data_IF_594725792979
#
_entry.id   IF_594725792979
#
_cell.length_a   1.000
_cell.length_b   1.000
_cell.length_c   1.000
_cell.angle_alpha   90.00
_cell.angle_beta   90.00
_cell.angle_gamma   90.00
#
_symmetry.space_group_name_H-M   'P 1'
#
loop_
_entity.id
_entity.type
_entity.pdbx_description
1 polymer ?
#
# COMPACT_ATOMS: atom_id res chain seq x y z
N UNK A 1 -11.55 5.39 -12.72
CA UNK A 1 -12.03 4.62 -13.07
C UNK A 1 -13.32 4.66 -12.34
N UNK A 2 -14.35 4.37 -12.40
CA UNK A 2 -15.45 4.21 -11.57
C UNK A 2 -14.82 2.85 -10.57
N UNK A 3 -14.90 2.68 -9.52
CA UNK A 3 -14.46 1.70 -8.70
C UNK A 3 -15.55 0.33 -8.82
N UNK A 4 -16.92 0.87 -8.81
CA UNK A 4 -18.08 0.06 -8.92
C UNK A 4 -18.50 0.15 -10.60
N UNK A 5 -18.58 -1.26 -10.97
CA UNK A 5 -19.16 -1.54 -12.63
C UNK A 5 -20.51 -1.03 -12.43
N UNK A 6 -21.38 -0.70 -11.66
CA UNK A 6 -22.92 -0.30 -11.79
C UNK A 6 -23.31 0.84 -11.57
N UNK A 7 -22.59 1.93 -10.84
CA UNK A 7 -22.62 3.40 -10.82
C UNK A 7 -23.35 3.80 -12.25
N UNK A 8 -24.25 4.06 -12.13
CA UNK A 8 -24.84 4.97 -13.58
C UNK A 8 -24.22 6.24 -12.96
N UNK A 9 -23.19 7.01 -13.87
CA UNK A 9 -22.80 8.25 -13.73
C UNK A 9 -21.09 8.06 -12.85
N UNK A 10 -20.73 9.04 -12.55
CA UNK A 10 -18.98 9.51 -12.27
C UNK A 10 -19.27 9.68 -10.99
N UNK A 11 -19.10 8.82 -10.24
CA UNK A 11 -18.80 8.61 -9.06
C UNK A 11 -17.16 9.43 -8.71
N UNK A 12 -16.81 10.12 -8.07
CA UNK A 12 -15.93 11.07 -6.90
C UNK A 12 -15.73 9.98 -5.67
N UNK A 13 -14.46 9.93 -5.32
CA UNK A 13 -14.37 8.71 -4.45
C UNK A 13 -13.06 9.92 -4.10
N UNK A 14 -12.92 10.28 -2.43
CA UNK A 14 -11.50 10.67 -1.87
C UNK A 14 -11.00 9.27 -1.23
N UNK A 15 -10.01 8.83 -1.84
CA UNK A 15 -9.63 7.75 -1.68
C UNK A 15 -8.15 8.26 -0.11
N UNK A 16 -8.39 7.63 0.85
CA UNK A 16 -6.87 7.54 1.51
C UNK A 16 -5.34 6.78 0.79
N UNK A 17 -4.65 7.72 1.21
CA UNK A 17 -3.42 6.63 0.80
C UNK A 17 -2.43 6.16 2.27
N UNK A 18 -2.86 5.03 2.85
CA UNK A 18 -2.20 4.94 3.72
C UNK A 18 -0.77 4.37 3.80
N UNK A 19 0.05 4.79 5.38
CA UNK A 19 1.05 4.05 5.76
C UNK A 19 0.62 3.12 7.36
N UNK A 20 1.47 2.23 7.14
CA UNK A 20 1.57 1.99 8.85
C UNK A 20 2.74 1.43 9.24
N UNK A 21 2.41 2.00 10.64
CA UNK A 21 3.79 2.31 11.61
C UNK A 21 4.04 1.51 12.61
N UNK A 22 4.02 0.12 12.56
CA UNK A 22 4.07 -0.83 13.44
C UNK A 22 5.16 -1.15 14.25
N UNK A 23 5.16 -0.73 15.74
CA UNK A 23 5.96 -0.96 16.75
C UNK A 23 6.23 -2.32 16.80
N UNK A 24 8.25 -2.10 16.49
CA UNK A 24 8.51 -4.08 17.20
C UNK A 24 9.57 -4.31 17.85
N UNK A 25 10.36 -5.36 18.58
CA UNK A 25 11.16 -5.03 19.33
C UNK A 25 12.39 -4.32 19.31
N UNK A 26 12.74 -4.19 17.78
CA UNK A 26 13.84 -3.53 17.83
C UNK A 26 13.67 -1.97 17.07
N UNK A 27 12.62 -1.65 16.81
CA UNK A 27 11.86 -0.36 16.40
C UNK A 27 10.99 -0.31 16.05
N UNK A 28 10.92 0.06 14.93
CA UNK A 28 9.30 0.07 13.68
C UNK A 28 9.30 -0.65 12.71
N UNK A 29 8.18 -1.72 11.81
CA UNK A 29 8.63 -1.62 10.35
C UNK A 29 7.34 -0.95 9.76
N UNK A 30 7.66 -0.18 8.57
CA UNK A 30 6.80 0.81 8.05
C UNK A 30 6.17 0.02 7.05
N UNK A 31 4.56 -0.32 6.77
CA UNK A 31 4.08 -0.71 5.42
C UNK A 31 3.13 0.01 4.51
N UNK A 32 4.11 0.16 3.45
CA UNK A 32 4.18 1.42 2.50
C UNK A 32 4.69 2.82 2.43
N UNK A 33 4.46 3.77 1.81
CA UNK A 33 5.23 4.78 2.01
C UNK A 33 4.63 6.08 1.44
N UNK A 34 3.66 5.83 0.74
CA UNK A 34 2.45 6.94 -0.12
C UNK A 34 3.13 7.54 -1.21
N UNK A 35 3.06 8.71 -1.38
CA UNK A 35 3.20 9.68 -2.45
C UNK A 35 4.89 10.09 -2.49
N UNK A 36 5.58 10.32 -3.23
CA UNK A 36 6.36 11.68 -3.48
C UNK A 36 6.08 12.50 -3.61
N UNK A 37 5.58 13.54 -2.71
CA UNK A 37 5.32 14.24 -2.54
C UNK A 37 5.99 16.29 -3.62
N UNK A 38 7.36 15.63 -4.18
CA UNK A 38 8.12 16.34 -5.00
C UNK A 38 7.28 16.12 -6.80
N UNK A 39 7.49 14.91 -6.51
CA UNK A 39 6.36 14.40 -8.05
C UNK A 39 5.36 15.33 -7.93
N UNK A 40 4.64 14.96 -7.38
CA UNK A 40 3.30 15.61 -7.29
C UNK A 40 3.12 16.76 -7.39
N UNK A 41 4.04 17.97 -6.85
CA UNK A 41 3.89 19.38 -6.89
C UNK A 41 4.72 19.65 -7.97
N UNK A 42 5.24 19.06 -8.48
CA UNK A 42 6.00 19.16 -10.41
C UNK A 42 4.83 19.52 -11.04
N UNK A 43 4.62 20.67 -11.82
CA UNK A 43 3.97 20.56 -12.46
C UNK A 43 3.84 20.15 -13.72
N UNK A 44 5.25 20.33 -14.62
CA UNK A 44 5.28 18.87 -15.67
C UNK A 44 5.04 17.64 -15.15
N UNK A 45 5.79 17.22 -14.21
CA UNK A 45 5.17 16.05 -13.85
C UNK A 45 4.49 15.55 -13.68
N UNK A 46 3.45 15.89 -12.97
CA UNK A 46 2.19 15.92 -12.75
C UNK A 46 1.10 16.15 -14.15
N UNK A 47 1.22 16.48 -14.94
CA UNK A 47 1.05 17.01 -15.79
C UNK A 47 1.16 16.09 -16.50
N UNK A 48 2.20 15.29 -17.09
CA UNK A 48 2.76 13.97 -17.94
C UNK A 48 2.41 12.86 -17.38
N UNK A 49 2.35 12.66 -16.69
CA UNK A 49 2.07 10.97 -15.75
C UNK A 49 0.50 11.44 -14.92
N UNK A 50 -0.17 12.31 -14.53
CA UNK A 50 -1.95 11.97 -14.44
C UNK A 50 -2.31 12.88 -15.01
N UNK A 51 -2.13 14.03 -15.63
CA UNK A 51 -3.06 14.98 -16.51
C UNK A 51 -4.07 14.71 -17.32
N UNK A 52 -4.01 13.62 -17.90
CA UNK A 52 -4.70 13.05 -18.77
C UNK A 52 -5.48 11.67 -17.94
N UNK A 53 -5.27 11.89 -16.89
CA UNK A 53 -6.18 10.35 -15.89
C UNK A 53 -7.26 11.30 -15.08
N UNK A 54 -8.61 10.63 -14.87
CA UNK A 54 -9.89 11.11 -13.87
C UNK A 54 -9.33 11.43 -12.48
N UNK A 55 -7.82 10.94 -12.23
CA UNK A 55 -7.35 10.97 -11.08
C UNK A 55 -6.94 12.40 -10.72
N UNK A 56 -7.45 12.96 -9.75
CA UNK A 56 -6.51 14.19 -8.61
C UNK A 56 -5.54 13.74 -7.58
N UNK A 57 -4.24 14.35 -7.50
CA UNK A 57 -4.00 14.04 -6.50
C UNK A 57 -3.96 15.10 -5.81
N UNK A 58 -4.25 15.37 -4.14
CA UNK A 58 -4.22 16.18 -3.42
C UNK A 58 -3.53 15.93 -1.91
N UNK A 59 -2.13 16.84 -1.71
CA UNK A 59 -1.24 16.64 -0.78
C UNK A 59 -1.95 16.78 0.64
N UNK A 60 -1.91 16.65 1.58
CA UNK A 60 -2.86 16.87 3.13
C UNK A 60 -1.86 18.47 3.41
N UNK A 61 -0.41 18.85 2.36
CA UNK A 61 0.85 19.89 3.79
C UNK A 61 1.39 19.78 2.20
N UNK A 62 2.27 21.34 2.58
CA UNK A 62 3.41 21.57 1.71
C UNK A 62 4.42 20.63 2.09
N UNK A 63 4.50 20.17 3.32
CA UNK A 63 5.90 19.59 3.66
C UNK A 63 5.99 17.76 2.84
N UNK A 64 6.52 17.49 2.91
CA UNK A 64 6.99 15.91 2.42
C UNK A 64 5.76 15.19 3.47
N UNK A 65 5.25 14.49 2.50
CA UNK A 65 4.32 13.58 3.26
C UNK A 65 4.69 12.52 4.41
N UNK A 66 5.49 11.95 3.76
CA UNK A 66 5.70 11.09 4.81
C UNK A 66 6.75 11.12 6.15
N UNK A 67 7.34 12.31 5.97
CA UNK A 67 8.29 13.21 6.52
C UNK A 67 6.88 13.71 7.52
N UNK A 68 6.00 14.57 7.26
CA UNK A 68 4.84 15.13 8.12
C UNK A 68 4.16 14.00 8.65
N UNK A 69 3.90 12.11 7.94
CA UNK A 69 3.49 11.78 8.57
C UNK A 69 4.77 11.61 9.89
N UNK A 70 5.83 11.13 10.04
CA UNK A 70 7.00 10.79 11.42
C UNK A 70 6.51 11.72 11.93
N UNK A 71 6.99 12.73 12.08
CA UNK A 71 6.45 14.39 12.61
C UNK A 71 5.22 14.28 13.30
N UNK A 72 4.47 13.84 12.79
CA UNK A 72 2.56 13.69 13.48
C UNK A 72 2.79 12.86 14.54
N UNK A 73 3.20 11.67 14.21
CA UNK A 73 3.12 10.60 15.10
C UNK A 73 4.72 10.15 16.20
N UNK A 74 5.73 11.63 16.38
CA UNK A 74 6.95 11.33 17.33
C UNK A 74 7.77 10.63 16.95
N UNK A 75 8.01 9.82 15.41
CA UNK A 75 8.82 9.03 15.84
C UNK A 75 9.96 9.50 14.43
N UNK A 76 11.08 8.61 14.84
CA UNK A 76 12.60 9.13 14.34
C UNK A 76 12.24 8.37 13.08
N UNK A 77 12.23 8.26 11.39
CA UNK A 77 12.65 7.62 10.45
C UNK A 77 14.07 6.85 10.42
N UNK A 78 14.89 7.28 11.77
CA UNK A 78 15.94 6.10 11.78
C UNK A 78 15.70 5.18 12.69
N UNK A 79 14.46 5.07 13.22
CA UNK A 79 14.01 4.11 14.15
C UNK A 79 13.11 3.07 13.52
N UNK A 80 13.09 2.85 12.02
CA UNK A 80 12.67 2.06 11.22
C UNK A 80 13.59 1.32 10.39
N UNK A 81 13.34 -0.41 11.06
CA UNK A 81 13.93 -1.28 10.92
C UNK A 81 13.93 -1.90 9.67
N UNK A 82 12.69 -1.75 9.49
CA UNK A 82 12.03 -2.79 7.69
C UNK A 82 11.14 -1.70 7.22
N UNK A 83 11.27 -1.59 5.84
CA UNK A 83 10.00 -1.24 4.88
C UNK A 83 9.76 -2.56 4.51
N UNK A 84 8.01 -2.33 4.15
CA UNK A 84 7.51 -3.57 3.24
C UNK A 84 6.14 -2.64 2.54
N UNK A 85 6.71 -3.17 0.93
CA UNK A 85 6.12 -2.32 0.17
C UNK A 85 4.51 -3.40 -0.02
N UNK A 86 3.36 -2.97 -0.81
CA UNK A 86 2.68 -3.92 -1.17
C UNK A 86 2.95 -4.28 -2.49
N UNK A 87 2.88 -3.05 -3.34
CA UNK A 87 3.64 -3.03 -5.09
C UNK A 87 3.87 -1.83 -5.15
N UNK A 88 4.53 -1.55 -6.48
CA UNK A 88 5.20 -1.03 -7.08
C UNK A 88 4.46 0.40 -7.37
N UNK A 89 3.32 0.70 -6.79
CA UNK A 89 2.56 1.68 -7.36
C UNK A 89 2.89 2.98 -7.12
N UNK A 90 2.98 4.06 -7.74
CA UNK A 90 3.27 5.57 -6.71
C UNK A 90 2.95 6.32 -5.74
N UNK A 91 1.61 5.44 -5.48
CA UNK A 91 1.07 6.05 -3.67
C UNK A 91 1.34 5.02 -2.78
N UNK A 92 2.39 3.94 -3.57
CA UNK A 92 2.65 3.29 -2.29
C UNK A 92 4.47 2.92 -1.49
N UNK A 93 5.08 3.34 -3.08
CA UNK A 93 6.70 3.62 -2.89
C UNK A 93 7.49 4.72 -2.92
N UNK A 94 6.23 5.72 -3.16
CA UNK A 94 7.48 7.50 -3.33
C UNK A 94 7.91 7.94 -2.02
N UNK A 95 7.39 7.05 -0.86
CA UNK A 95 8.55 7.62 0.00
C UNK A 95 9.95 6.65 0.32
N UNK A 96 10.22 6.14 -0.60
CA UNK A 96 11.39 4.91 -0.42
C UNK A 96 12.62 5.38 -0.37
N UNK A 97 13.07 6.61 -1.18
CA UNK A 97 14.33 7.31 -1.22
C UNK A 97 14.49 7.71 0.24
N UNK A 98 13.65 7.70 1.47
CA UNK A 98 13.94 8.17 2.21
C UNK A 98 14.87 6.81 3.22
N UNK A 99 15.01 5.52 2.99
CA UNK A 99 15.14 4.27 3.85
C UNK A 99 16.52 3.52 2.48
N UNK A 100 16.22 4.40 1.63
CA UNK A 100 17.56 4.02 0.12
C UNK A 100 18.92 3.88 1.65
N UNK A 101 19.82 2.68 1.40
CA UNK A 101 20.83 2.42 2.10
C UNK A 101 20.66 2.90 3.76
N UNK A 102 19.63 2.40 4.21
CA UNK A 102 18.96 2.69 5.80
C UNK A 102 18.39 1.54 6.13
N UNK A 103 17.67 1.17 5.68
CA UNK A 103 16.59 0.20 5.86
C UNK A 103 16.03 -0.74 4.45
N UNK A 104 16.15 -2.10 4.89
CA UNK A 104 15.70 -3.16 3.47
C UNK A 104 14.57 -2.98 3.52
N UNK A 105 13.94 -3.33 2.00
CA UNK A 105 12.79 -3.11 1.94
C UNK A 105 12.23 -4.30 1.25
N UNK A 106 11.22 -4.86 1.82
CA UNK A 106 10.18 -6.30 1.30
C UNK A 106 9.49 -6.29 0.46
N UNK A 107 9.73 -6.77 -0.53
CA UNK A 107 8.63 -6.64 -1.59
C UNK A 107 8.95 -8.48 -2.57
N UNK A 108 7.52 -8.61 -3.15
CA UNK A 108 7.79 -9.73 -3.77
C UNK A 108 8.61 -10.31 -5.10
N UNK A 109 9.51 -10.84 -5.36
CA UNK A 109 10.22 -10.85 -6.31
C UNK A 109 10.12 -10.68 -8.13
N UNK A 110 8.35 -11.11 -7.92
CA UNK A 110 8.05 -10.96 -9.57
C UNK A 110 7.30 -9.78 -9.47
N UNK A 111 6.71 -8.93 -8.56
CA UNK A 111 6.62 -6.96 -8.45
C UNK A 111 7.82 -6.47 -9.35
N UNK A 112 9.17 -6.55 -8.68
CA UNK A 112 9.79 -5.75 -9.05
C UNK A 112 10.78 -6.30 -10.81
N UNK A 113 10.82 -7.62 -11.20
CA UNK A 113 10.68 -8.33 -12.00
C UNK A 113 9.84 -7.61 -13.51
N UNK A 114 8.64 -7.76 -12.99
CA UNK A 114 7.31 -6.97 -13.89
C UNK A 114 7.73 -5.62 -14.02
N UNK A 115 8.04 -4.89 -13.09
CA UNK A 115 8.46 -3.40 -13.11
C UNK A 115 9.42 -3.37 -14.25
N UNK A 116 10.77 -4.57 -14.22
CA UNK A 116 11.92 -4.44 -14.68
C UNK A 116 11.67 -4.62 -16.38
N UNK A 117 10.97 -5.51 -16.23
CA UNK A 117 10.87 -6.32 -18.10
C UNK A 117 10.20 -5.42 -19.00
N UNK A 118 9.19 -4.45 -18.62
CA UNK A 118 9.12 -3.59 -19.63
C UNK A 118 9.19 -2.26 -18.79
N UNK A 119 10.16 -1.55 -18.69
CA UNK A 119 9.55 0.34 -18.10
C UNK A 119 8.42 0.62 -18.33
N UNK A 120 8.57 1.07 -19.67
CA UNK A 120 7.25 1.75 -20.72
C UNK A 120 5.77 1.45 -20.16
N UNK A 121 5.65 -0.28 -19.96
CA UNK A 121 4.31 -0.48 -19.75
C UNK A 121 4.23 -0.40 -18.16
N UNK A 122 5.43 -0.09 -16.84
CA UNK A 122 5.69 -0.33 -16.21
C UNK A 122 4.84 1.26 -15.70
N UNK A 123 5.57 1.96 -16.45
CA UNK A 123 5.18 3.65 -16.23
C UNK A 123 3.94 3.63 -16.76
N UNK A 124 3.23 3.25 -17.79
CA UNK A 124 1.84 3.66 -17.89
C UNK A 124 0.82 2.89 -16.70
N UNK A 125 1.39 2.13 -16.57
CA UNK A 125 0.79 1.55 -14.91
C UNK A 125 0.77 2.08 -13.65
N UNK A 126 1.55 3.14 -13.80
CA UNK A 126 1.72 4.37 -12.59
C UNK A 126 3.15 3.41 -11.59
N UNK A 127 4.19 2.98 -12.06
CA UNK A 127 5.23 2.02 -11.52
C UNK A 127 6.26 3.21 -11.78
N UNK A 128 6.42 4.43 -11.17
CA UNK A 128 7.54 5.15 -11.81
C UNK A 128 8.79 5.22 -11.40
N UNK A 129 10.06 4.45 -11.88
CA UNK A 129 11.34 4.08 -11.73
C UNK A 129 12.45 5.40 -10.50
N UNK A 130 11.03 6.35 -10.76
CA UNK A 130 12.45 7.33 -9.80
C UNK A 130 12.17 6.94 -8.27
N UNK A 131 11.02 6.20 -8.08
CA UNK A 131 10.63 5.70 -6.93
C UNK A 131 11.08 4.78 -6.05
N UNK A 132 11.21 3.80 -7.13
CA UNK A 132 12.36 2.24 -6.76
C UNK A 132 13.47 2.60 -7.25
N UNK A 133 13.65 2.87 -8.66
CA UNK A 133 15.12 1.84 -9.07
C UNK A 133 16.06 2.84 -8.73
N UNK A 134 16.49 2.92 -7.52
CA UNK A 134 17.78 3.35 -6.46
C UNK A 134 18.20 2.23 -6.12
N UNK A 135 19.58 2.37 -6.69
CA UNK A 135 20.92 1.08 -5.92
C UNK A 135 20.82 0.94 -5.15
N UNK A 136 20.64 2.16 -4.10
CA UNK A 136 20.62 1.98 -2.54
C UNK A 136 19.49 1.57 -1.78
N UNK A 137 18.70 0.95 -2.12
CA UNK A 137 17.67 0.25 -1.91
C UNK A 137 18.18 -0.84 -1.84
N UNK A 138 17.90 -1.79 -0.38
CA UNK A 138 18.23 -2.82 -0.19
C UNK A 138 17.03 -3.89 -0.37
N UNK A 139 16.86 -4.35 -1.38
CA UNK A 139 15.75 -5.49 -1.57
C UNK A 139 15.53 -6.87 -1.21
N UNK A 140 15.17 -7.26 0.17
CA UNK A 140 14.45 -8.39 0.73
C UNK A 140 13.36 -8.95 -0.29
N UNK A 141 13.82 -9.56 -1.29
CA UNK A 141 13.05 -10.31 -1.93
C UNK A 141 12.17 -11.52 -1.96
N UNK A 142 11.18 -12.05 -1.53
CA UNK A 142 9.84 -12.94 -1.16
C UNK A 142 9.54 -13.78 -2.70
N UNK A 143 9.39 -14.83 -2.24
CA UNK A 143 8.69 -16.24 -3.53
C UNK A 143 7.56 -17.00 -2.77
N UNK A 144 6.73 -15.29 -2.15
CA UNK A 144 5.42 -16.06 -1.56
C UNK A 144 5.27 -15.49 -0.47
N UNK A 145 4.68 -16.40 0.97
CA UNK A 145 4.36 -15.29 2.02
C UNK A 145 5.64 -15.46 2.91
N UNK A 146 5.71 -14.71 3.64
CA UNK A 146 6.85 -14.15 4.71
C UNK A 146 6.98 -13.35 5.51
N UNK A 147 7.36 -13.65 6.85
CA UNK A 147 7.73 -13.06 7.84
C UNK A 147 8.47 -11.98 8.26
N UNK A 148 7.96 -10.67 8.00
CA UNK A 148 9.11 -9.91 8.03
C UNK A 148 9.75 -9.70 9.32
N UNK A 149 8.53 -9.29 10.43
CA UNK A 149 9.19 -9.34 11.66
C UNK A 149 8.09 -9.94 12.44
N UNK A 150 8.38 -10.21 13.71
CA UNK A 150 7.33 -11.27 14.56
C UNK A 150 6.26 -10.35 14.65
N UNK A 151 5.18 -11.21 14.26
CA UNK A 151 3.45 -10.82 14.56
C UNK A 151 3.84 -10.13 13.09
N UNK A 152 4.62 -9.74 11.87
CA UNK A 152 4.19 -8.82 10.76
C UNK A 152 4.57 -9.87 9.40
N UNK A 153 3.73 -10.14 8.56
CA UNK A 153 3.22 -11.58 7.42
C UNK A 153 3.18 -10.73 6.22
N UNK A 154 4.03 -10.23 5.69
CA UNK A 154 3.42 -10.61 4.12
C UNK A 154 2.74 -11.67 3.51
N UNK A 155 1.74 -11.55 2.71
CA UNK A 155 0.89 -12.49 2.37
C UNK A 155 1.47 -12.33 0.90
N UNK A 156 1.35 -13.28 -0.15
CA UNK A 156 1.41 -13.01 -1.27
C UNK A 156 -0.34 -13.14 -2.45
N UNK A 157 -0.67 -11.66 -2.73
CA UNK A 157 -1.99 -11.63 -3.23
C UNK A 157 -1.78 -10.72 -4.34
N UNK A 158 -1.03 -11.93 -5.46
CA UNK A 158 -1.38 -11.49 -7.03
C UNK A 158 -2.08 -11.69 -7.43
N UNK A 159 -2.40 -10.16 -8.08
CA UNK A 159 -3.95 -10.14 -8.97
C UNK A 159 -4.06 -8.62 -9.84
N UNK A 160 -3.86 -7.69 -8.85
CA UNK A 160 -3.69 -6.27 -8.80
C UNK A 160 -2.61 -5.95 -9.90
N UNK A 161 -1.39 -6.49 -9.10
CA UNK A 161 -0.31 -6.44 -9.50
C UNK A 161 0.06 -7.85 -10.03
N UNK A 162 1.23 -8.17 -11.00
CA UNK A 162 2.03 -9.51 -10.83
C UNK A 162 2.70 -9.68 -9.38
N UNK A 163 3.23 -9.42 -8.54
CA UNK A 163 3.88 -9.46 -7.04
C UNK A 163 2.83 -8.95 -6.19
N UNK A 164 1.31 -8.08 -6.25
CA UNK A 164 0.93 -7.53 -4.92
C UNK A 164 1.02 -8.40 -3.62
N UNK A 165 1.53 -7.70 -2.69
CA UNK A 165 1.22 -8.50 -1.41
C UNK A 165 0.67 -7.31 0.00
N UNK A 166 -0.27 -8.94 0.28
CA UNK A 166 -0.91 -8.17 1.74
C UNK A 166 -0.42 -8.42 2.92
N UNK A 167 -1.19 -7.88 4.06
CA UNK A 167 -0.30 -7.85 5.41
C UNK A 167 -0.95 -8.39 6.21
N UNK A 168 -0.52 -9.11 6.90
CA UNK A 168 -1.08 -10.20 8.33
C UNK A 168 -0.67 -9.41 9.16
N UNK A 169 -1.05 -8.59 10.60
CA UNK A 169 -0.29 -8.17 11.67
C UNK A 169 -1.01 -8.42 13.21
N UNK A 170 -0.35 -9.44 13.87
CA UNK A 170 -0.57 -9.92 14.75
C UNK A 170 -0.46 -8.85 15.80
N UNK A 171 -1.36 -8.61 17.01
CA UNK A 171 -1.20 -7.73 18.01
C UNK A 171 -0.43 -8.11 19.23
N UNK A 172 0.02 -8.12 20.05
CA UNK A 172 0.76 -8.69 21.45
C UNK A 172 -0.36 -9.10 21.96
N UNK A 173 -0.59 -10.16 22.60
CA UNK A 173 -1.64 -10.57 23.31
C UNK A 173 -1.86 -9.51 24.79
N UNK A 174 -0.75 -9.03 25.02
CA UNK A 174 -0.77 -8.38 26.37
C UNK A 174 -1.40 -7.00 26.00
N UNK A 175 -1.60 -6.44 25.03
CA UNK A 175 -1.83 -5.12 24.57
C UNK A 175 -3.37 -5.05 23.62
N UNK A 176 -3.82 -6.34 24.12
CA UNK A 176 -5.73 -6.57 24.12
C UNK A 176 -5.94 -7.72 22.82
N UNK A 177 -4.89 -8.19 22.10
CA UNK A 177 -4.57 -9.52 21.85
C UNK A 177 -5.58 -9.39 20.32
N UNK A 178 -5.60 -8.91 19.45
CA UNK A 178 -6.27 -9.41 18.41
C UNK A 178 -5.39 -9.13 17.52
N UNK A 179 -5.95 -9.06 15.64
CA UNK A 179 -4.66 -8.61 14.67
C UNK A 179 -5.41 -8.06 13.45
N UNK A 180 -5.03 -7.69 12.22
CA UNK A 180 -5.38 -7.19 11.61
C UNK A 180 -5.28 -7.94 9.91
N UNK A 181 -5.56 -7.91 8.77
CA UNK A 181 -5.21 -8.61 7.43
C UNK A 181 -5.40 -6.98 6.91
N UNK A 182 -4.21 -6.36 6.51
CA UNK A 182 -4.59 -5.27 5.66
C UNK A 182 -4.18 -5.67 4.27
N UNK A 183 -5.32 -5.85 3.26
CA UNK A 183 -5.58 -6.08 1.62
C UNK A 183 -4.85 -5.30 1.36
N UNK A 184 -4.41 -3.78 0.99
CA UNK A 184 -3.75 -3.08 0.29
C UNK A 184 -5.13 -3.27 -1.26
N UNK A 185 -4.16 -2.90 -2.11
CA UNK A 185 -4.74 -3.20 -3.43
C UNK A 185 -4.85 -4.49 -4.07
N UNK A 186 -5.16 -5.45 -2.98
CA UNK A 186 -5.77 -7.02 -3.11
C UNK A 186 -7.66 -6.13 -3.44
N UNK A 187 -7.76 -5.43 -2.35
CA UNK A 187 -9.41 -4.75 -2.16
C UNK A 187 -9.32 -3.32 -1.81
N UNK A 188 -9.72 -2.63 -3.09
CA UNK A 188 -9.86 -0.87 -2.29
C UNK A 188 -10.31 -0.71 -1.65
N UNK A 189 -11.76 -0.89 -1.84
CA UNK A 189 -12.84 -0.94 -0.84
C UNK A 189 -13.84 -1.76 -0.06
N UNK A 190 -13.98 -1.28 0.92
CA UNK A 190 -15.20 -2.58 1.90
C UNK A 190 -15.99 -3.20 0.46
N UNK A 191 -16.76 -2.86 -0.19
CA UNK A 191 -17.95 -3.29 -1.27
C UNK A 191 -16.82 -4.27 -1.91
N UNK A 192 -15.50 -4.03 -2.54
CA UNK A 192 -14.86 -5.22 -2.77
C UNK A 192 -14.66 -6.39 -1.97
N UNK A 193 -14.51 -6.41 -0.64
CA UNK A 193 -15.13 -7.48 0.15
C UNK A 193 -16.11 -8.08 0.50
N UNK A 194 -17.06 -7.25 0.16
CA UNK A 194 -18.39 -7.67 0.65
C UNK A 194 -19.18 -8.37 0.23
N UNK A 195 -19.00 -7.74 -1.56
CA UNK A 195 -19.67 -8.00 -2.74
C UNK A 195 -18.85 -9.45 -3.50
N UNK A 196 -17.45 -9.86 -3.16
CA UNK A 196 -16.14 -10.38 -4.00
C UNK A 196 -16.48 -9.73 -5.27
N UNK A 197 -16.09 -8.49 -5.16
CA UNK A 197 -15.83 -7.64 -6.43
C UNK A 197 -14.63 -7.06 -6.50
N UNK A 198 -13.82 -7.49 -8.46
CA UNK A 198 -12.70 -7.69 -8.52
C UNK A 198 -12.28 -5.92 -8.36
N UNK A 199 -10.96 -5.60 -8.49
CA UNK A 199 -10.71 -4.58 -8.23
C UNK A 199 -9.71 -4.54 -9.57
N UNK A 200 -9.23 -3.32 -10.33
CA UNK A 200 -8.26 -2.49 -11.50
C UNK A 200 -6.96 -4.26 -11.37
N UNK A 201 -6.46 -5.30 -12.43
CA UNK A 201 -5.54 -5.48 -12.88
C UNK A 201 -4.35 -4.93 -14.04
N UNK A 202 -3.16 -4.53 -13.07
CA UNK A 202 -2.37 -3.69 -13.88
C UNK A 202 -1.66 -4.96 -15.45
N UNK A 203 -0.85 -3.93 -15.92
CA UNK A 203 -0.15 -4.82 -17.42
C UNK A 203 -1.58 -5.07 -18.35
N UNK A 204 -2.83 -4.45 -18.16
CA UNK A 204 -3.58 -5.11 -18.81
C UNK A 204 -4.69 -6.70 -18.82
N UNK A 205 -4.15 -6.82 -17.17
CA UNK A 205 -4.72 -8.02 -16.82
C UNK A 205 -6.07 -8.41 -16.41
N UNK A 206 -6.77 -9.73 -16.37
CA UNK A 206 -8.17 -9.46 -16.08
C UNK A 206 -8.32 -9.02 -15.23
N UNK A 207 -9.25 -8.25 -14.39
CA UNK A 207 -9.82 -7.60 -12.94
C UNK A 207 -10.03 -9.12 -12.29
N UNK A 208 -10.76 -10.05 -12.78
CA UNK A 208 -11.09 -11.21 -12.29
C UNK A 208 -10.11 -12.34 -11.39
N UNK A 209 -8.59 -11.79 -11.60
CA UNK A 209 -7.38 -12.44 -11.38
C UNK A 209 -6.99 -12.02 -9.65
N UNK A 210 -7.83 -10.67 -9.80
CA UNK A 210 -7.88 -10.12 -8.03
C UNK A 210 -8.71 -11.15 -7.09
N UNK A 211 -10.19 -12.28 -7.53
CA UNK A 211 -10.52 -12.56 -6.60
C UNK A 211 -10.19 -13.86 -5.95
N UNK A 212 -9.27 -14.56 -6.24
CA UNK A 212 -8.45 -15.18 -5.96
C UNK A 212 -7.79 -15.03 -4.02
N UNK A 213 -7.20 -13.91 -4.45
CA UNK A 213 -6.88 -12.59 -3.47
C UNK A 213 -7.59 -12.24 -2.46
N UNK A 214 -8.50 -12.00 -2.61
CA UNK A 214 -9.56 -11.27 -1.76
C UNK A 214 -10.15 -12.49 -1.06
N UNK A 215 -10.90 -13.79 -1.49
CA UNK A 215 -11.25 -14.68 -1.13
C UNK A 215 -10.50 -15.57 0.01
N UNK A 216 -8.84 -15.88 -0.51
CA UNK A 216 -7.74 -15.80 0.49
C UNK A 216 -7.78 -15.36 1.97
N UNK A 217 -7.69 -13.98 1.58
CA UNK A 217 -7.73 -12.85 2.72
C UNK A 217 -8.92 -12.78 3.62
N UNK A 218 -9.98 -13.17 3.14
CA UNK A 218 -11.12 -12.93 3.90
C UNK A 218 -11.25 -14.47 5.10
N UNK A 219 -10.69 -15.73 4.35
CA UNK A 219 -10.34 -17.28 4.51
C UNK A 219 -9.54 -16.91 5.96
N UNK A 220 -8.42 -16.29 5.82
CA UNK A 220 -7.21 -15.86 6.46
C UNK A 220 -7.80 -15.18 7.90
N UNK A 221 -8.67 -13.62 7.69
CA UNK A 221 -9.11 -12.79 8.74
C UNK A 221 -10.33 -14.25 9.51
N UNK A 222 -11.28 -14.93 8.84
CA UNK A 222 -12.07 -15.53 9.32
C UNK A 222 -10.97 -16.73 10.06
N UNK A 223 -10.96 -17.30 9.88
CA UNK A 223 -9.70 -18.42 10.52
C UNK A 223 -9.11 -17.89 12.12
N UNK A 224 -8.53 -16.67 11.64
CA UNK A 224 -7.66 -16.08 12.80
C UNK A 224 -8.66 -14.87 13.55
N UNK A 225 -9.71 -14.83 13.71
CA UNK A 225 -10.59 -13.76 14.28
C UNK A 225 -9.89 -12.62 14.25
N UNK A 226 -9.61 -11.97 12.99
CA UNK A 226 -8.84 -10.49 12.89
C UNK A 226 -9.97 -10.24 11.94
N UNK A 227 -9.34 -8.83 11.60
CA UNK A 227 -10.26 -7.80 10.96
C UNK A 227 -9.80 -7.60 9.66
N UNK A 228 -10.77 -7.59 8.75
CA UNK A 228 -9.45 -7.74 7.38
C UNK A 228 -10.33 -5.75 6.58
N UNK A 229 -9.00 -5.27 6.26
CA UNK A 229 -9.17 -3.61 6.32
C UNK A 229 -8.97 -3.53 4.84
N UNK A 230 -9.67 -3.23 4.14
CA UNK A 230 -9.68 -2.89 2.76
C UNK A 230 -8.59 -1.35 2.40
N UNK A 231 -7.85 -1.40 1.01
CA UNK A 231 -6.75 -0.50 1.10
C UNK A 231 -6.99 1.18 0.90
N UNK A 232 -7.84 1.65 0.13
CA UNK A 232 -8.37 3.05 -0.02
C UNK A 232 -9.56 3.42 0.49
N UNK A 233 -10.62 2.47 0.56
CA UNK A 233 -11.57 2.80 1.68
C UNK A 233 -12.16 4.39 1.70
N UNK A 234 -12.46 5.61 1.80
CA UNK A 234 -12.60 6.79 2.57
C UNK A 234 -13.61 6.72 3.51
N UNK A 235 -14.51 5.31 4.36
CA UNK A 235 -15.56 5.78 5.07
C UNK A 235 -14.66 4.29 6.45
N UNK A 236 -13.77 3.36 5.94
CA UNK A 236 -12.80 2.51 6.73
C UNK A 236 -12.37 3.04 7.52
N UNK A 237 -11.16 3.96 6.44
CA UNK A 237 -9.74 4.56 7.61
C UNK A 237 -9.84 5.34 8.35
N UNK A 238 -10.65 6.60 8.08
CA UNK A 238 -11.37 7.60 8.92
C UNK A 238 -11.76 6.84 10.25
N UNK A 239 -12.67 5.43 10.18
CA UNK A 239 -12.86 5.17 11.66
C UNK A 239 -11.99 4.24 12.20
N UNK A 240 -10.89 3.37 11.09
CA UNK A 240 -9.87 2.59 11.88
C UNK A 240 -9.07 3.68 12.44
N UNK A 241 -8.10 4.38 11.93
CA UNK A 241 -7.44 5.52 13.26
C UNK A 241 -7.93 6.17 13.92
N UNK A 242 -9.64 6.29 14.24
CA UNK A 242 -10.01 6.80 15.67
C UNK A 242 -9.92 6.00 16.35
N UNK A 243 -10.44 4.21 16.01
CA UNK A 243 -10.23 3.37 17.24
C UNK A 243 -9.30 3.06 17.70
N UNK A 244 -8.40 3.38 17.03
CA UNK A 244 -6.83 3.14 17.51
C UNK A 244 -6.39 4.27 18.29
N UNK A 245 -6.64 5.33 18.12
CA UNK A 245 -6.23 6.56 19.05
C UNK A 245 -5.18 7.06 18.17
N UNK A 246 -4.97 6.87 16.97
CA UNK A 246 -4.40 7.85 15.79
C UNK A 246 -5.00 9.38 15.10
N UNK A 247 -4.41 10.23 15.21
CA UNK A 247 -5.21 11.06 14.61
C UNK A 247 -4.98 11.38 13.48
N UNK A 248 -5.66 10.94 12.50
CA UNK A 248 -5.86 10.68 10.97
C UNK A 248 -5.39 12.59 10.66
N UNK A 249 -4.37 12.61 9.94
CA UNK A 249 -4.37 13.65 8.97
C UNK A 249 -5.15 13.52 7.65
N UNK A 250 -6.51 13.85 7.09
CA UNK A 250 -7.16 13.57 6.13
C UNK A 250 -6.52 14.64 5.11
#
# INVERSE_FOLDING_TARGET
MPLVPEAEGRVFLREPVPGLLLEVEDGYVLLDTGFNGALVRDRAFYHRFWGRRTTKLELSGPGDPLEDAFAHVGVDPRDVVAVAVSHLHNDHVGGLRHFAGRAPVHLQRKELEAAQADPLAAERNAMFRIDFDDPRIEWRLADGDVEIAPGVTALLTAGHTPGHQSFLVELDPSAGGSGYVFAFDAADLQENLDRDEPVSAAFGGDPRSTLPAIHRLKAIAAERGFRLIPGHDPDVWPRFTRELGVAARV
#
